data_IF_873609407235
#
_entry.id   IF_873609407235
#
_cell.length_a   1.000
_cell.length_b   1.000
_cell.length_c   1.000
_cell.angle_alpha   90.00
_cell.angle_beta   90.00
_cell.angle_gamma   90.00
#
_symmetry.space_group_name_H-M   'P 1'
#
loop_
_entity.id
_entity.type
_entity.pdbx_description
1 polymer ?
#
# COMPACT_ATOMS: atom_id res chain seq x y z
N UNK A 1 11.88 -14.73 6.78
CA UNK A 1 10.53 -15.35 7.42
C UNK A 1 10.35 -16.55 6.15
N UNK A 2 9.53 -15.67 5.14
CA UNK A 2 8.73 -16.80 4.40
C UNK A 2 9.21 -17.82 3.57
N UNK A 3 10.89 -17.91 3.46
CA UNK A 3 11.51 -19.22 2.62
C UNK A 3 11.59 -19.89 3.88
N UNK A 4 12.38 -19.36 5.28
CA UNK A 4 11.91 -20.36 6.64
C UNK A 4 10.84 -20.93 7.02
N UNK A 5 10.03 -20.51 6.76
CA UNK A 5 8.65 -20.88 6.71
C UNK A 5 7.95 -22.03 5.44
N UNK A 6 9.02 -22.20 4.40
CA UNK A 6 8.52 -22.80 3.36
C UNK A 6 8.04 -22.50 2.04
N UNK A 7 7.98 -20.76 2.35
CA UNK A 7 7.09 -20.69 1.01
C UNK A 7 8.05 -19.79 -0.08
N UNK A 8 7.62 -19.74 -1.14
CA UNK A 8 7.92 -19.40 -2.31
C UNK A 8 7.09 -17.95 -2.60
N UNK A 9 8.26 -16.94 -1.92
CA UNK A 9 7.79 -15.95 -2.02
C UNK A 9 7.76 -15.17 -3.25
N UNK A 10 6.37 -15.06 -4.18
CA UNK A 10 6.60 -14.36 -5.40
C UNK A 10 6.87 -13.14 -5.61
N UNK A 11 5.97 -12.26 -4.74
CA UNK A 11 6.81 -10.60 -4.38
C UNK A 11 6.31 -10.30 -3.33
N UNK A 12 7.33 -9.07 -2.89
CA UNK A 12 7.01 -8.44 -1.37
C UNK A 12 6.47 -7.41 -2.21
N UNK A 13 5.30 -6.58 -1.62
CA UNK A 13 4.62 -5.29 -1.91
C UNK A 13 4.02 -4.61 -0.47
N UNK A 14 4.48 -3.54 -0.71
CA UNK A 14 3.93 -2.76 0.17
C UNK A 14 1.94 -2.49 0.75
N UNK A 15 2.39 -2.18 2.11
CA UNK A 15 0.55 -2.41 2.93
C UNK A 15 -0.40 -0.99 2.14
N UNK A 16 0.57 -0.21 1.66
CA UNK A 16 -0.47 0.58 0.85
C UNK A 16 -1.49 0.16 0.04
N UNK A 17 -0.03 -0.43 -1.23
CA UNK A 17 -0.07 -0.70 -2.19
C UNK A 17 -1.07 -2.39 -2.48
N UNK A 18 -1.27 -3.04 -1.24
CA UNK A 18 -2.24 -3.99 -1.33
C UNK A 18 -3.24 -3.62 -0.84
N UNK A 19 -3.58 -2.94 0.15
CA UNK A 19 -4.92 -1.97 0.53
C UNK A 19 -5.39 -1.53 -0.92
N UNK A 20 -4.64 -0.30 -1.98
CA UNK A 20 -5.23 0.05 -3.01
C UNK A 20 -5.79 -1.28 -4.06
N UNK A 21 -4.76 -2.05 -4.22
CA UNK A 21 -5.33 -3.58 -5.06
C UNK A 21 -6.69 -3.89 -4.65
N UNK A 22 -6.79 -4.36 -3.15
CA UNK A 22 -7.97 -5.13 -2.45
C UNK A 22 -9.45 -4.13 -2.79
N UNK A 23 -9.06 -2.84 -3.09
CA UNK A 23 -10.60 -2.00 -3.14
C UNK A 23 -10.59 -1.83 -4.80
N UNK A 24 -10.08 -2.78 -5.20
CA UNK A 24 -9.43 -2.63 -7.15
C UNK A 24 -9.58 -0.71 -8.07
N UNK A 25 -8.57 -0.47 -6.85
CA UNK A 25 -8.41 0.80 -7.66
C UNK A 25 -7.45 0.48 -8.47
N UNK A 26 -6.84 0.04 -8.90
CA UNK A 26 -6.17 -0.16 -9.99
C UNK A 26 -6.82 -0.33 -11.43
N UNK A 27 -8.16 -0.76 -11.34
CA UNK A 27 -8.90 -1.06 -12.13
C UNK A 27 -10.04 0.23 -12.22
N UNK A 28 -10.12 0.98 -11.76
CA UNK A 28 -11.11 2.05 -11.56
C UNK A 28 -10.92 3.30 -11.85
N UNK A 29 -10.86 3.80 -13.53
CA UNK A 29 -11.02 5.04 -13.78
C UNK A 29 -10.11 5.17 -14.69
N UNK A 30 -10.52 6.35 -15.84
CA UNK A 30 -9.83 7.27 -16.61
C UNK A 30 -8.87 8.53 -16.19
N UNK A 31 -7.36 7.99 -16.36
CA UNK A 31 -6.62 9.15 -15.36
C UNK A 31 -6.03 9.23 -13.79
N UNK A 32 -5.29 10.34 -13.85
CA UNK A 32 -5.04 10.36 -12.45
C UNK A 32 -5.51 10.42 -10.86
N UNK A 33 -4.95 9.83 -10.34
CA UNK A 33 -5.84 9.46 -8.87
C UNK A 33 -4.91 9.38 -7.99
N UNK A 34 -5.09 10.13 -6.76
CA UNK A 34 -4.62 10.25 -5.65
C UNK A 34 -5.21 9.72 -4.22
N UNK A 35 -5.08 8.58 -3.82
CA UNK A 35 -5.24 8.16 -2.70
C UNK A 35 -4.67 8.73 -1.17
N UNK A 36 -5.55 8.44 -0.39
CA UNK A 36 -4.60 8.83 1.09
C UNK A 36 -5.50 7.29 1.53
N UNK A 37 -4.32 6.39 2.08
CA UNK A 37 -4.31 5.32 3.19
C UNK A 37 -3.86 5.90 4.45
N UNK A 38 -5.32 5.05 5.55
CA UNK A 38 -4.81 5.18 6.74
C UNK A 38 -4.84 3.69 7.39
N UNK A 39 -3.63 3.00 7.72
CA UNK A 39 -3.75 1.66 8.62
C UNK A 39 -3.27 2.37 9.59
N UNK A 40 -4.48 2.21 10.71
CA UNK A 40 -4.11 1.96 12.56
C UNK A 40 -4.38 0.78 13.23
N UNK A 41 -3.42 0.40 13.01
CA UNK A 41 -3.14 -1.27 13.36
C UNK A 41 -2.56 -0.96 15.06
N UNK A 42 -2.91 -1.52 16.11
CA UNK A 42 -2.68 -2.19 17.21
C UNK A 42 -1.58 -1.52 17.75
N UNK A 43 -0.47 -1.39 17.04
CA UNK A 43 0.82 -0.37 17.69
C UNK A 43 1.20 0.15 16.82
N UNK A 44 0.93 0.41 15.74
CA UNK A 44 1.37 0.64 14.13
C UNK A 44 0.36 1.97 13.90
N UNK A 45 0.87 3.10 13.31
CA UNK A 45 -0.10 4.06 12.85
C UNK A 45 0.88 4.63 11.48
N UNK A 46 0.21 4.35 10.07
CA UNK A 46 1.15 4.50 8.82
C UNK A 46 0.22 5.02 8.33
N UNK A 47 0.26 6.46 7.57
CA UNK A 47 -0.20 7.36 6.62
C UNK A 47 0.34 7.55 5.07
N UNK A 48 -0.37 6.97 4.00
CA UNK A 48 0.38 6.92 2.56
C UNK A 48 -0.55 8.10 1.57
N UNK A 49 -0.05 8.11 0.97
CA UNK A 49 -1.00 9.02 -0.05
C UNK A 49 -0.33 8.62 -1.80
N UNK A 50 -0.64 7.92 -1.97
CA UNK A 50 -0.75 6.80 -3.34
C UNK A 50 -1.17 7.86 -4.86
N UNK A 51 -0.43 8.00 -5.57
CA UNK A 51 -0.96 7.90 -7.18
C UNK A 51 -1.00 7.16 -7.53
N UNK A 52 -2.46 6.71 -8.66
CA UNK A 52 -2.49 5.61 -8.88
C UNK A 52 -3.02 6.24 -10.85
N UNK A 53 -2.27 5.83 -11.41
CA UNK A 53 -2.13 6.11 -13.16
C UNK A 53 -1.75 4.99 -14.06
N UNK A 54 -2.99 4.36 -14.64
CA UNK A 54 -3.29 3.85 -15.24
C UNK A 54 -2.22 2.29 -14.78
N UNK A 55 -3.01 1.69 -13.54
CA UNK A 55 -2.77 0.56 -12.67
C UNK A 55 -1.58 0.81 -11.98
N UNK A 56 -0.64 1.84 -12.58
CA UNK A 56 0.62 2.01 -12.15
C UNK A 56 0.56 2.58 -10.72
N UNK A 57 1.00 2.49 -9.33
CA UNK A 57 0.90 2.87 -7.84
C UNK A 57 2.29 3.65 -7.57
N UNK A 58 1.77 5.13 -7.48
CA UNK A 58 3.83 5.52 -7.09
C UNK A 58 2.88 6.07 -5.18
N UNK A 59 3.53 5.69 -4.77
CA UNK A 59 3.90 6.41 -3.19
C UNK A 59 4.56 7.68 -3.60
N UNK A 60 3.71 8.66 -3.04
CA UNK A 60 4.26 9.96 -2.69
C UNK A 60 4.70 10.58 -1.35
N UNK A 61 4.29 10.06 -0.66
CA UNK A 61 4.30 10.45 0.86
C UNK A 61 4.17 9.25 1.69
N UNK A 62 4.93 9.16 2.63
CA UNK A 62 4.25 8.03 3.51
C UNK A 62 5.11 8.43 4.98
N UNK A 63 3.82 8.72 5.63
CA UNK A 63 3.86 9.27 7.59
C UNK A 63 3.99 8.27 8.33
N UNK A 64 4.53 7.74 9.37
CA UNK A 64 5.15 6.91 10.22
C UNK A 64 4.94 7.10 11.68
N UNK A 65 4.08 7.69 11.98
CA UNK A 65 3.95 8.51 13.82
C UNK A 65 3.74 7.16 14.50
N UNK A 66 5.07 6.55 14.94
CA UNK A 66 4.71 5.97 15.83
C UNK A 66 5.94 6.49 16.77
N UNK A 67 5.44 6.37 17.64
CA UNK A 67 5.32 7.19 18.76
C UNK A 67 6.75 6.60 19.68
N UNK A 68 7.53 6.95 20.12
CA UNK A 68 8.73 6.70 21.11
C UNK A 68 8.34 6.94 22.38
#
# INVERSE_FOLDING_TARGET
>A
AGVIAGLNVLRIINEPTAAAIAYGLDRSGKGERNVLIFDLGGGTFDVSILTIDDGIFKVKATALPTHR
#
